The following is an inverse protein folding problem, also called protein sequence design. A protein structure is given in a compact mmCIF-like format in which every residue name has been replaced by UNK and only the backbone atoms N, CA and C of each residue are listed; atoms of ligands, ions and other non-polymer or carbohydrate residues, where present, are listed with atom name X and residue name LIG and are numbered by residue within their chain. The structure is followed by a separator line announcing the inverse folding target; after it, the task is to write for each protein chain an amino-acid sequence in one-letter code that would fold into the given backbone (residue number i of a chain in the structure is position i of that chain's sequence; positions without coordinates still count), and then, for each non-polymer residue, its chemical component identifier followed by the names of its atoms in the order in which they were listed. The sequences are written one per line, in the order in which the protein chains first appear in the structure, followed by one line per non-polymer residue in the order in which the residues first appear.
data_IF_109129231252
#
_entry.id   IF_109129231252
#
_cell.length_a   1.000
_cell.length_b   1.000
_cell.length_c   1.000
_cell.angle_alpha   90.00
_cell.angle_beta   90.00
_cell.angle_gamma   90.00
#
_symmetry.space_group_name_H-M   'P 1'
#
loop_
_entity.id
_entity.type
_entity.pdbx_description
1 polymer ?
#
# COMPACT_ATOMS: atom_id res chain seq x y z
N UNK A 1 2.49 3.95 5.31
CA UNK A 1 1.20 3.65 5.20
C UNK A 1 0.86 2.55 5.13
N UNK A 2 -0.39 1.71 6.10
CA UNK A 2 -0.10 0.56 5.90
C UNK A 2 -0.95 -0.15 5.16
N UNK A 3 -0.99 -0.94 3.77
CA UNK A 3 -1.52 -1.36 3.26
C UNK A 3 -2.58 -2.85 3.80
N UNK A 4 -3.81 -3.01 4.22
CA UNK A 4 -4.27 -4.22 4.91
C UNK A 4 -4.63 -4.99 3.82
N UNK A 5 -4.09 -6.50 4.02
CA UNK A 5 -4.09 -7.43 3.42
C UNK A 5 -5.59 -7.98 2.74
N UNK A 6 -5.69 -7.68 1.57
CA UNK A 6 -7.31 -8.45 0.60
C UNK A 6 -6.78 -8.77 -0.89
N UNK A 7 -5.48 -10.03 -0.67
CA UNK A 7 -4.86 -10.10 -2.07
C UNK A 7 -5.98 -11.51 -2.84
N UNK A 8 -6.54 -10.88 -3.77
CA UNK A 8 -7.61 -10.93 -4.08
C UNK A 8 -6.70 -11.92 -5.60
N UNK A 9 -6.86 -13.36 -5.75
CA UNK A 9 -6.84 -14.55 -6.49
C UNK A 9 -6.79 -14.20 -8.39
N UNK A 10 -8.23 -13.39 -8.45
CA UNK A 10 -8.17 -12.89 -9.64
C UNK A 10 -7.16 -11.80 -10.11
N UNK A 11 -7.38 -10.78 -9.19
CA UNK A 11 -6.55 -9.69 -9.15
C UNK A 11 -5.22 -9.69 -9.57
N UNK A 12 -4.28 -10.93 -8.45
CA UNK A 12 -2.84 -11.99 -8.18
C UNK A 12 -2.70 -12.54 -9.95
N UNK A 13 -3.51 -13.00 -10.88
CA UNK A 13 -3.52 -13.92 -11.87
C UNK A 13 -2.78 -12.41 -12.61
N UNK A 14 -3.85 -11.50 -13.04
CA UNK A 14 -3.80 -10.35 -13.44
C UNK A 14 -2.22 -9.60 -13.70
N UNK A 15 -2.32 -9.82 -12.59
CA UNK A 15 -1.17 -8.54 -12.51
C UNK A 15 0.27 -9.59 -12.10
N UNK A 16 0.70 -11.16 -12.19
CA UNK A 16 1.28 -11.74 -12.72
C UNK A 16 1.96 -12.17 -14.38
N UNK A 17 0.18 -11.84 -14.80
CA UNK A 17 0.23 -12.76 -16.45
C UNK A 17 1.08 -11.41 -16.89
N UNK A 18 0.89 -9.76 -16.18
CA UNK A 18 0.88 -8.52 -16.57
C UNK A 18 2.68 -8.64 -16.58
N UNK A 19 2.99 -8.88 -15.53
CA UNK A 19 4.25 -8.97 -15.37
C UNK A 19 5.40 -10.07 -16.25
N UNK A 20 4.75 -10.80 -17.35
CA UNK A 20 5.14 -11.86 -18.18
C UNK A 20 5.55 -13.64 -17.62
N UNK A 21 5.04 -13.52 -16.25
CA UNK A 21 4.47 -14.95 -16.08
C UNK A 21 3.82 -15.94 -17.11
N UNK A 22 4.65 -17.37 -17.03
CA UNK A 22 3.76 -18.31 -17.85
C UNK A 22 2.28 -18.65 -16.72
N UNK A 23 1.84 -19.08 -17.92
CA UNK A 23 0.34 -19.78 -17.24
C UNK A 23 0.30 -21.05 -16.19
N UNK A 24 1.33 -21.38 -15.85
CA UNK A 24 2.08 -22.77 -15.35
C UNK A 24 2.25 -22.37 -14.26
N UNK A 25 3.40 -20.96 -14.10
CA UNK A 25 4.04 -20.82 -13.08
C UNK A 25 2.61 -19.82 -11.77
N UNK A 26 1.54 -19.32 -12.53
CA UNK A 26 0.13 -18.41 -12.11
C UNK A 26 -0.16 -19.30 -11.57
N UNK A 27 -0.65 -20.66 -12.01
CA UNK A 27 -1.58 -21.72 -12.23
C UNK A 27 -0.88 -22.21 -10.25
N UNK A 28 0.54 -22.23 -10.28
CA UNK A 28 1.19 -23.02 -9.06
C UNK A 28 1.22 -21.98 -7.99
N UNK A 29 1.24 -20.76 -8.21
CA UNK A 29 0.76 -19.44 -7.43
C UNK A 29 -0.51 -19.07 -6.98
N UNK A 30 -1.73 -19.74 -7.46
CA UNK A 30 -2.66 -19.26 -7.36
C UNK A 30 -3.30 -20.65 -6.62
N UNK A 31 -3.13 -21.99 -6.92
CA UNK A 31 -2.78 -23.52 -6.31
C UNK A 31 -2.40 -23.24 -4.45
N UNK A 32 -0.76 -22.42 -4.32
CA UNK A 32 -0.55 -22.22 -2.91
C UNK A 32 -1.46 -20.97 -2.23
N UNK A 33 -2.02 -20.58 -3.05
CA UNK A 33 -3.05 -19.62 -2.38
C UNK A 33 -4.23 -19.87 -1.78
N UNK A 34 -4.89 -20.69 -2.55
CA UNK A 34 -6.47 -21.38 -2.55
C UNK A 34 -6.21 -22.50 -1.70
N UNK A 35 -7.83 -22.92 -1.50
CA UNK A 35 -8.02 -24.19 -0.42
C UNK A 35 -7.35 -23.70 0.86
N UNK A 36 -6.72 -22.83 1.51
CA UNK A 36 -6.18 -22.55 3.15
C UNK A 36 -7.53 -22.75 3.95
N UNK A 37 -7.22 -22.83 5.13
CA UNK A 37 -8.37 -22.90 6.06
C UNK A 37 -7.18 -22.02 7.43
N UNK A 38 -7.77 -21.88 8.16
CA UNK A 38 -7.50 -21.64 9.29
C UNK A 38 -8.25 -21.57 10.74
N UNK A 39 -7.65 -21.30 11.77
CA UNK A 39 -8.16 -21.50 13.55
C UNK A 39 -7.28 -20.77 14.10
N UNK A 40 -8.09 -20.30 14.86
CA UNK A 40 -6.83 -19.78 16.45
C UNK A 40 -7.21 -21.13 17.45
N UNK A 41 -5.82 -21.17 17.95
CA UNK A 41 -5.81 -21.77 19.56
C UNK A 41 -5.02 -21.37 20.47
N UNK A 42 -5.84 -20.90 21.65
CA UNK A 42 -5.24 -20.41 22.74
C UNK A 42 -5.20 -21.80 23.96
N UNK A 43 -3.86 -22.04 24.40
CA UNK A 43 -3.81 -23.18 25.45
C UNK A 43 -4.42 -24.02 24.61
N UNK A 44 -5.43 -24.91 25.33
CA UNK A 44 -5.99 -25.92 25.26
C UNK A 44 -7.04 -25.88 24.44
N UNK A 45 -7.59 -24.67 23.88
CA UNK A 45 -9.15 -24.35 23.62
C UNK A 45 -9.10 -23.71 21.61
N UNK A 46 -9.59 -24.48 20.55
CA UNK A 46 -9.37 -23.99 19.61
C UNK A 46 -10.78 -23.46 18.91
N UNK A 47 -10.92 -22.73 18.05
CA UNK A 47 -12.18 -21.79 17.73
C UNK A 47 -12.18 -22.73 16.37
N UNK A 48 -13.69 -22.59 15.32
CA UNK A 48 -13.90 -23.14 14.39
C UNK A 48 -13.19 -23.07 13.37
N UNK A 49 -12.57 -24.17 12.61
CA UNK A 49 -11.81 -23.86 11.18
C UNK A 49 -12.91 -23.47 9.69
N UNK A 50 -12.19 -22.25 9.30
CA UNK A 50 -12.86 -21.06 8.67
C UNK A 50 -11.79 -21.27 7.44
N UNK A 51 -12.66 -20.99 6.18
CA UNK A 51 -11.72 -21.20 4.96
C UNK A 51 -11.17 -19.74 4.89
N UNK A 52 -9.95 -19.74 4.49
CA UNK A 52 -9.08 -18.27 4.03
C UNK A 52 -9.29 -17.89 2.53
N UNK A 53 -10.06 -16.84 1.95
CA UNK A 53 -10.53 -16.58 0.90
C UNK A 53 -9.59 -15.25 -0.05
N UNK A 54 -8.77 -14.63 0.75
CA UNK A 54 -7.82 -13.61 0.51
C UNK A 54 -6.09 -13.60 1.50
N UNK A 55 -5.36 -13.32 0.83
CA UNK A 55 -3.93 -12.68 1.38
C UNK A 55 -3.01 -14.23 1.25
N UNK A 56 -2.18 -13.72 1.81
CA UNK A 56 -0.46 -14.82 1.43
C UNK A 56 -0.75 -15.91 3.16
N UNK A 57 0.02 -16.83 3.30
CA UNK A 57 0.06 -17.29 4.54
C UNK A 57 1.09 -16.62 5.29
N UNK A 58 0.64 -16.48 6.15
CA UNK A 58 1.84 -15.45 7.03
C UNK A 58 2.62 -16.33 7.76
N UNK A 59 3.93 -15.94 7.87
CA UNK A 59 5.37 -16.81 8.05
C UNK A 59 6.01 -17.51 7.44
N UNK A 60 5.53 -17.74 6.19
CA UNK A 60 5.75 -18.22 5.00
C UNK A 60 7.01 -17.51 4.00
N UNK A 61 8.23 -18.01 3.60
CA UNK A 61 8.86 -17.99 2.80
C UNK A 61 8.47 -16.67 1.10
N UNK A 62 7.55 -17.16 0.69
CA UNK A 62 6.48 -16.37 -0.56
C UNK A 62 6.13 -15.60 -0.10
N UNK A 63 5.32 -15.42 0.97
CA UNK A 63 4.05 -14.54 1.02
C UNK A 63 4.83 -13.03 0.94
N UNK A 64 5.92 -12.79 1.76
CA UNK A 64 6.38 -11.06 1.05
C UNK A 64 7.42 -10.96 -0.34
N UNK A 65 7.16 -12.06 -1.09
CA UNK A 65 7.49 -12.13 -2.83
C UNK A 65 6.18 -11.78 -3.54
N UNK A 66 5.16 -13.03 -3.20
CA UNK A 66 3.80 -12.60 -3.98
C UNK A 66 3.49 -11.28 -3.45
N UNK A 67 3.51 -10.47 -2.15
CA UNK A 67 2.81 -9.34 -1.44
C UNK A 67 3.58 -8.25 -2.64
N UNK A 68 4.96 -8.80 -2.85
CA UNK A 68 5.58 -7.52 -3.39
C UNK A 68 5.23 -7.23 -5.34
N UNK A 69 4.68 -8.42 -5.65
CA UNK A 69 4.54 -8.61 -7.02
C UNK A 69 2.98 -7.72 -7.46
N UNK A 70 2.22 -8.34 -6.34
CA UNK A 70 0.87 -7.89 -6.19
C UNK A 70 0.75 -6.43 -5.96
N UNK A 71 1.94 -5.49 -5.63
CA UNK A 71 1.89 -4.24 -5.42
C UNK A 71 2.41 -2.86 -6.44
N UNK A 72 3.35 -4.33 -7.50
CA UNK A 72 4.46 -4.24 -8.24
C UNK A 72 3.81 -2.63 -9.29
N UNK A 73 2.80 -2.65 -9.49
CA UNK A 73 2.11 -1.69 -10.42
C UNK A 73 1.10 -0.22 -10.06
N UNK A 74 1.98 0.20 -8.75
CA UNK A 74 1.40 1.08 -7.82
C UNK A 74 1.80 2.27 -8.63
N UNK A 75 2.98 2.36 -9.31
CA UNK A 75 3.25 3.75 -9.79
C UNK A 75 2.89 4.72 -11.34
N UNK A 76 2.77 3.98 -11.69
CA UNK A 76 2.83 4.33 -13.29
C UNK A 76 1.63 5.87 -13.31
N UNK A 77 1.00 6.21 -12.64
CA UNK A 77 0.19 7.51 -13.01
C UNK A 77 0.28 8.66 -11.67
N UNK A 78 1.45 8.46 -10.95
CA UNK A 78 1.46 9.45 -9.64
C UNK A 78 2.04 10.40 -9.94
N UNK A 79 2.10 11.82 -9.87
CA UNK A 79 2.03 13.41 -10.17
C UNK A 79 3.32 13.42 -8.74
N UNK A 80 3.86 12.29 -7.99
CA UNK A 80 4.68 12.56 -6.87
C UNK A 80 5.53 11.71 -6.77
N UNK A 81 7.25 11.68 -5.95
CA UNK A 81 7.60 10.60 -6.01
C UNK A 81 7.00 9.41 -4.96
N UNK A 82 7.31 8.06 -5.27
CA UNK A 82 6.59 7.63 -4.55
C UNK A 82 7.64 6.43 -3.97
N UNK A 83 7.10 6.05 -2.40
CA UNK A 83 8.42 4.70 -2.02
C UNK A 83 8.21 3.91 -1.13
N UNK A 84 8.93 2.42 -1.61
CA UNK A 84 7.69 1.43 -0.88
C UNK A 84 8.11 0.49 -0.30
N UNK A 85 7.96 0.35 0.48
CA UNK A 85 8.84 -1.02 1.60
C UNK A 85 7.69 -1.90 2.23
N UNK A 86 7.74 -3.33 1.37
CA UNK A 86 6.54 -4.12 2.17
C UNK A 86 4.95 -3.14 1.65
N UNK A 87 4.18 -3.21 3.32
CA UNK A 87 2.95 -2.69 3.31
C UNK A 87 3.41 -1.08 3.41
N UNK A 88 4.40 -0.16 3.71
CA UNK A 88 4.69 0.94 4.03
C UNK A 88 4.90 1.59 2.83
N UNK A 89 3.61 2.63 2.22
CA UNK A 89 3.96 3.56 1.15
C UNK A 89 3.89 4.53 2.47
N UNK A 90 5.24 5.23 1.10
CA UNK A 90 5.53 7.17 1.66
C UNK A 90 5.37 7.69 -0.24
N UNK A 91 4.29 8.50 -0.15
CA UNK A 91 4.21 9.57 -0.62
C UNK A 91 5.15 11.00 -0.49
N UNK A 92 6.14 11.50 -1.56
CA UNK A 92 6.71 13.03 -0.54
C UNK A 92 7.28 13.92 -2.53
N UNK A 93 6.42 15.01 -2.51
CA UNK A 93 7.05 15.95 -3.44
C UNK A 93 7.78 17.31 -3.17
N UNK A 94 8.95 17.58 -3.81
CA UNK A 94 9.62 18.90 -3.44
C UNK A 94 9.04 20.11 -4.07
N UNK A 95 8.69 21.03 -3.03
CA UNK A 95 8.13 22.51 -3.73
C UNK A 95 9.19 23.92 -2.97
N UNK A 96 9.48 24.54 -3.64
CA UNK A 96 9.97 26.34 -2.94
C UNK A 96 8.42 26.66 -1.92
N UNK A 97 9.14 27.38 -1.24
CA UNK A 97 8.03 27.70 -0.30
C UNK A 97 6.62 28.36 -0.52
N UNK A 98 6.76 29.60 -1.83
CA UNK A 98 5.45 30.13 -1.86
C UNK A 98 5.08 29.51 -2.72
N UNK A 99 5.04 27.96 -2.94
CA UNK A 99 4.35 26.97 -4.12
C UNK A 99 3.76 25.87 -2.67
N UNK A 100 3.95 26.12 -1.48
CA UNK A 100 3.75 24.72 -0.58
C UNK A 100 2.36 24.33 -0.59
N UNK A 101 1.16 25.61 -0.99
CA UNK A 101 -0.50 24.68 -0.98
C UNK A 101 0.08 24.29 -2.09
N UNK A 102 0.27 24.66 -3.31
CA UNK A 102 -0.06 24.19 -4.52
C UNK A 102 0.47 22.44 -4.70
N UNK A 103 1.98 22.37 -3.64
CA UNK A 103 2.58 20.85 -3.37
C UNK A 103 1.48 19.96 -2.66
N UNK A 104 0.83 20.62 -2.25
CA UNK A 104 0.15 19.72 -0.83
C UNK A 104 -1.24 19.93 -1.68
N UNK A 105 -1.95 20.44 -2.29
CA UNK A 105 -2.42 19.99 -3.36
C UNK A 105 -2.43 18.50 -4.41
N UNK A 106 -1.42 18.99 -5.01
CA UNK A 106 -0.54 17.83 -5.96
C UNK A 106 -0.56 16.96 -4.85
N UNK A 107 -0.03 16.70 -3.70
CA UNK A 107 0.36 15.41 -2.88
C UNK A 107 -1.18 14.79 -2.46
N UNK A 108 -2.28 15.75 -2.42
CA UNK A 108 -3.74 15.20 -2.51
C UNK A 108 -4.19 14.62 -3.05
N UNK A 109 -4.20 15.07 -4.67
CA UNK A 109 -4.62 14.32 -5.79
C UNK A 109 -3.50 12.78 -5.89
N UNK A 110 -2.86 12.74 -5.88
CA UNK A 110 -1.84 11.58 -5.93
C UNK A 110 -2.17 10.34 -4.93
N UNK A 111 -2.90 11.57 -3.46
CA UNK A 111 -2.58 10.17 -2.40
C UNK A 111 -4.35 9.83 -3.05
N UNK A 112 -5.31 10.57 -4.01
CA UNK A 112 -6.59 10.06 -4.28
C UNK A 112 -6.77 8.94 -5.45
N UNK A 113 -5.31 9.31 -6.36
CA UNK A 113 -4.95 8.16 -6.78
C UNK A 113 -4.94 6.66 -6.36
N UNK A 114 -3.99 6.75 -5.68
CA UNK A 114 -3.61 5.91 -4.65
C UNK A 114 -4.37 4.94 -3.83
N UNK A 115 -5.72 5.93 -3.62
CA UNK A 115 -6.81 5.67 -2.47
C UNK A 115 -7.66 4.46 -4.00
N UNK A 116 -7.75 5.08 -5.05
CA UNK A 116 -8.40 4.55 -6.18
C UNK A 116 -7.93 2.97 -6.67
N UNK A 117 -6.55 3.21 -6.87
CA UNK A 117 -5.56 1.81 -7.38
C UNK A 117 -5.71 0.82 -5.79
N UNK A 118 -5.42 1.08 -4.83
CA UNK A 118 -6.13 0.32 -3.30
C UNK A 118 -7.59 -0.04 -3.37
N UNK A 119 -8.39 0.46 -3.92
CA UNK A 119 -9.53 -0.16 -3.55
C UNK A 119 -9.88 -1.75 -4.94
N UNK A 120 -8.96 -0.69 -6.06
CA UNK A 120 -9.08 -1.68 -7.39
C UNK A 120 -8.40 -2.83 -6.74
N UNK A 121 -6.83 -2.71 -6.09
CA UNK A 121 -6.02 -3.95 -5.94
C UNK A 121 -6.87 -4.34 -4.81
N UNK A 122 -8.12 -4.42 -4.03
CA UNK A 122 -8.50 -4.97 -2.89
C UNK A 122 -7.69 -4.77 -1.63
N UNK A 123 -7.05 -3.73 -1.57
CA UNK A 123 -6.26 -2.97 -0.21
C UNK A 123 -6.73 -2.30 0.19
N UNK A 124 -6.75 -2.21 1.47
CA UNK A 124 -7.00 -1.06 2.57
C UNK A 124 -6.01 -0.77 2.56
N UNK A 125 -6.63 1.35 2.76
CA UNK A 125 -5.29 1.87 3.52
C UNK A 125 -5.62 2.16 4.99
N UNK A 126 -4.63 2.47 5.50
CA UNK A 126 -4.86 2.69 6.96
C UNK A 126 -4.72 4.21 7.31
N UNK A 127 -6.08 4.99 7.77
CA UNK A 127 -5.84 6.03 7.71
C UNK A 127 -5.00 6.21 8.91
N UNK A 128 -6.04 5.63 10.18
CA UNK A 128 -4.94 5.85 11.68
C UNK A 128 -3.25 5.78 11.62
N UNK A 129 -3.06 5.18 10.87
CA UNK A 129 -1.85 4.82 10.79
C UNK A 129 -0.70 6.22 9.38
N UNK A 130 -1.41 6.22 8.42
CA UNK A 130 -1.15 7.28 7.76
C UNK A 130 -0.85 8.65 8.14
N UNK A 131 -0.32 9.32 7.97
CA UNK A 131 0.84 10.90 8.49
C UNK A 131 0.89 11.78 7.66
N UNK A 132 0.97 13.16 7.55
CA UNK A 132 1.28 13.83 6.87
C UNK A 132 2.71 14.49 7.49
N UNK A 133 3.89 14.94 6.87
CA UNK A 133 4.92 15.52 7.73
C UNK A 133 5.18 16.43 6.53
N UNK A 134 5.41 17.63 7.03
CA UNK A 134 6.38 19.28 6.31
C UNK A 134 7.70 19.25 6.77
N UNK A 135 8.68 18.52 6.09
CA UNK A 135 10.08 18.26 6.32
C UNK A 135 11.04 19.61 5.86
N UNK A 136 11.48 20.42 6.38
CA UNK A 136 12.56 21.72 5.97
C UNK A 136 13.48 22.13 7.16
N UNK A 137 14.73 22.79 6.42
CA UNK A 137 15.63 23.00 7.34
C UNK A 137 14.67 24.24 8.28
N UNK A 138 16.03 24.42 9.52
CA UNK A 138 15.19 25.40 10.55
C UNK A 138 15.18 26.79 9.86
N UNK A 139 16.18 27.07 9.40
CA UNK A 139 16.70 28.40 8.22
C UNK A 139 14.84 28.61 7.64
N UNK A 140 14.68 27.65 6.35
CA UNK A 140 13.76 27.46 6.37
C UNK A 140 12.37 27.99 6.28
N UNK A 141 12.14 27.28 7.57
CA UNK A 141 10.82 27.41 8.15
C UNK A 141 11.14 28.59 8.91
N UNK A 142 11.88 29.39 9.60
CA UNK A 142 11.71 30.55 10.22
C UNK A 142 11.91 31.75 9.56
N UNK A 143 12.49 32.00 7.93
CA UNK A 143 12.94 32.68 7.06
C UNK A 143 11.28 32.88 6.48
N UNK A 144 10.25 31.87 6.61
CA UNK A 144 9.35 31.49 5.40
C UNK A 144 7.99 30.97 6.49
N UNK A 145 8.33 31.18 7.65
CA UNK A 145 7.26 31.13 8.49
C UNK A 145 6.24 29.62 8.87
N UNK A 146 6.52 28.84 8.04
CA UNK A 146 6.52 27.34 8.08
C UNK A 146 6.30 26.42 8.79
N UNK A 147 6.07 27.09 10.17
CA UNK A 147 6.25 26.28 11.42
C UNK A 147 4.87 25.86 11.88
N UNK A 148 3.78 26.74 11.30
CA UNK A 148 2.74 26.70 11.10
C UNK A 148 1.67 25.90 10.03
N UNK A 149 2.61 25.60 9.25
CA UNK A 149 2.29 25.65 8.05
C UNK A 149 1.96 23.81 8.16
N UNK A 150 0.31 23.46 8.06
CA UNK A 150 -0.14 22.06 7.87
C UNK A 150 -0.80 21.79 6.93
N UNK A 151 -0.22 21.04 5.76
CA UNK A 151 -0.48 20.36 4.83
C UNK A 151 -2.42 20.01 5.08
N UNK A 152 -2.71 20.05 3.85
CA UNK A 152 -4.17 19.66 4.06
C UNK A 152 -4.37 18.33 3.14
N UNK A 153 -3.51 17.14 3.58
CA UNK A 153 -3.52 15.88 2.95
C UNK A 153 -4.58 14.88 3.80
N UNK A 154 -5.20 14.47 3.21
CA UNK A 154 -6.29 13.33 3.76
C UNK A 154 -6.39 12.36 3.32
N UNK A 155 -6.72 11.20 4.08
CA UNK A 155 -7.14 9.70 3.83
C UNK A 155 -8.57 9.29 3.78
N UNK A 156 -9.25 9.19 2.35
CA UNK A 156 -10.61 9.03 2.86
C UNK A 156 -11.42 7.69 4.14
#
# INVERSE_FOLDING_TARGET
MAVGIGIEYATMFKKLHNVGFSHDAIYWVLNYLTGRKQYVQINEKQSQVVDVQFGVPQGSILGPVLFNLYVNDLEPDLECSCYQYADDTTLYRHSVPSKIHECAKKLQDAMTVLENWAVESNLALNETKTKQMLITTSKMSRVHGLDTVVPDIRVK
#
